data_IF_082357662430
#
_entry.id   IF_082357662430
#
_cell.length_a   1.000
_cell.length_b   1.000
_cell.length_c   1.000
_cell.angle_alpha   90.00
_cell.angle_beta   90.00
_cell.angle_gamma   90.00
#
_symmetry.space_group_name_H-M   'P 1'
#
loop_
_entity.id
_entity.type
_entity.pdbx_description
1 polymer ?
#
# COMPACT_ATOMS: atom_id res chain seq x y z
N UNK A 1 -15.71 -7.20 -7.91
CA UNK A 1 -14.40 -7.68 -8.45
C UNK A 1 -14.14 -8.86 -8.17
N UNK A 2 -13.60 -9.13 -7.17
CA UNK A 2 -12.85 -10.46 -6.92
C UNK A 2 -13.72 -11.92 -6.83
N UNK A 3 -15.12 -11.24 -7.57
CA UNK A 3 -16.00 -12.34 -7.74
C UNK A 3 -16.10 -12.31 -9.39
N UNK A 4 -15.87 -12.10 -9.87
CA UNK A 4 -15.80 -12.01 -11.03
C UNK A 4 -17.16 -11.52 -11.93
N UNK A 5 -17.68 -10.46 -10.78
CA UNK A 5 -19.09 -10.27 -11.10
C UNK A 5 -19.00 -8.72 -11.80
N UNK A 6 -20.10 -8.02 -12.55
CA UNK A 6 -20.16 -6.91 -13.59
C UNK A 6 -20.36 -5.67 -13.13
N UNK A 7 -20.45 -5.71 -11.61
CA UNK A 7 -20.48 -4.51 -11.34
C UNK A 7 -18.84 -4.60 -10.11
N UNK A 8 -18.24 -5.02 -10.54
CA UNK A 8 -17.19 -5.07 -9.78
C UNK A 8 -16.26 -3.49 -10.23
N UNK A 9 -15.25 -3.30 -9.67
CA UNK A 9 -14.59 -1.98 -9.84
C UNK A 9 -14.20 -1.79 -11.47
N UNK A 10 -13.23 -2.80 -11.58
CA UNK A 10 -13.52 -2.97 -13.55
C UNK A 10 -14.12 -3.74 -13.78
N UNK A 11 -15.61 -4.08 -13.31
CA UNK A 11 -16.59 -4.97 -14.10
C UNK A 11 -16.34 -6.88 -14.14
N UNK A 12 -15.19 -6.79 -13.10
CA UNK A 12 -15.02 -8.43 -13.01
C UNK A 12 -14.24 -8.89 -14.38
N UNK A 13 -13.70 -8.12 -14.71
CA UNK A 13 -11.94 -8.05 -15.38
C UNK A 13 -10.71 -8.40 -14.67
N UNK A 14 -10.55 -7.87 -14.10
CA UNK A 14 -9.31 -7.38 -12.81
C UNK A 14 -9.18 -8.18 -11.95
N UNK A 15 -10.43 -9.12 -11.03
CA UNK A 15 -9.39 -9.75 -9.94
C UNK A 15 -8.85 -9.30 -9.09
N UNK A 16 -8.02 -9.98 -8.72
CA UNK A 16 -7.59 -9.35 -7.30
C UNK A 16 -6.21 -8.38 -7.45
N UNK A 17 -5.94 -8.69 -9.03
CA UNK A 17 -4.68 -7.63 -8.78
C UNK A 17 -4.59 -6.49 -9.80
N UNK A 18 -5.89 -6.28 -10.58
CA UNK A 18 -6.04 -4.84 -11.00
C UNK A 18 -7.22 -4.65 -10.76
N UNK A 19 -7.61 -3.73 -9.77
CA UNK A 19 -8.51 -3.01 -8.93
C UNK A 19 -8.61 -1.74 -9.32
N UNK A 20 -9.29 -0.52 -9.56
CA UNK A 20 -9.28 0.68 -9.83
C UNK A 20 -10.66 1.48 -9.32
N UNK A 21 -10.69 2.71 -8.69
CA UNK A 21 -11.97 2.81 -8.34
C UNK A 21 -11.80 4.84 -8.61
N UNK A 22 -11.78 5.52 -9.08
CA UNK A 22 -11.37 6.51 -9.63
C UNK A 22 -12.25 7.93 -8.91
N UNK A 23 -13.10 7.00 -8.18
CA UNK A 23 -14.53 8.23 -7.88
C UNK A 23 -13.98 8.56 -6.08
N UNK A 24 -13.19 7.21 -5.84
CA UNK A 24 -12.62 6.89 -4.32
C UNK A 24 -11.16 7.71 -4.28
N UNK A 25 -10.75 7.74 -5.17
CA UNK A 25 -9.49 8.26 -6.07
C UNK A 25 -8.15 7.45 -5.98
N UNK A 26 -8.66 6.11 -6.31
CA UNK A 26 -8.00 5.02 -6.25
C UNK A 26 -7.59 4.39 -7.84
N UNK A 27 -6.56 5.09 -8.08
CA UNK A 27 -5.61 4.52 -9.82
C UNK A 27 -5.36 2.93 -9.62
N UNK A 28 -5.82 2.33 -11.22
CA UNK A 28 -5.35 1.45 -11.59
C UNK A 28 -4.18 0.57 -10.17
N UNK A 29 -4.71 -0.53 -9.56
CA UNK A 29 -3.22 -1.37 -9.30
C UNK A 29 -3.06 -2.35 -10.28
N UNK A 30 -1.57 -2.84 -10.41
CA UNK A 30 -0.78 -3.66 -11.59
C UNK A 30 -0.13 -4.23 -10.85
N UNK A 31 -0.30 -5.56 -11.37
CA UNK A 31 0.56 -6.66 -11.02
C UNK A 31 2.15 -6.95 -11.33
N UNK A 32 2.95 -5.78 -12.28
CA UNK A 32 4.18 -6.23 -12.47
C UNK A 32 4.73 -5.45 -11.37
N UNK A 33 5.31 -5.99 -10.77
CA UNK A 33 6.35 -5.30 -9.31
C UNK A 33 7.07 -3.55 -9.83
N UNK A 34 6.62 -2.53 -9.23
CA UNK A 34 7.11 -1.45 -9.37
C UNK A 34 6.16 -0.41 -10.47
N UNK A 35 5.15 -1.38 -11.36
CA UNK A 35 5.05 -0.44 -12.66
C UNK A 35 3.68 0.73 -12.09
N UNK A 36 2.73 0.41 -10.61
CA UNK A 36 1.92 1.96 -10.14
C UNK A 36 2.89 2.88 -10.08
N UNK A 37 4.22 2.64 -9.77
CA UNK A 37 5.24 3.68 -9.50
C UNK A 37 5.18 5.29 -10.73
N UNK A 38 5.44 4.51 -11.70
CA UNK A 38 5.55 5.50 -13.02
C UNK A 38 3.95 5.63 -13.40
N UNK A 39 3.34 5.11 -13.26
CA UNK A 39 2.08 5.90 -13.71
C UNK A 39 1.51 6.71 -12.21
N UNK A 40 1.44 6.44 -11.07
CA UNK A 40 1.27 7.38 -9.60
C UNK A 40 2.39 9.12 -10.10
N UNK A 41 3.40 8.66 -11.12
CA UNK A 41 4.27 9.82 -10.70
C UNK A 41 3.68 10.55 -12.81
N UNK A 42 2.82 9.74 -13.11
CA UNK A 42 1.90 10.55 -14.30
C UNK A 42 1.03 10.72 -13.90
N UNK A 43 0.01 10.57 -12.70
CA UNK A 43 -0.82 11.06 -12.56
C UNK A 43 -0.29 12.33 -11.69
N UNK A 44 0.69 12.23 -10.76
CA UNK A 44 1.06 13.72 -10.18
C UNK A 44 1.15 14.93 -10.89
N UNK A 45 1.75 14.47 -12.34
CA UNK A 45 2.26 15.32 -13.13
C UNK A 45 1.38 15.69 -13.93
N UNK A 46 -0.10 15.05 -14.16
CA UNK A 46 -0.70 15.25 -14.92
C UNK A 46 -2.24 16.70 -13.99
N UNK A 47 -1.76 16.24 -12.04
CA UNK A 47 -2.52 17.09 -11.16
C UNK A 47 -1.60 18.41 -11.14
N UNK A 48 -0.31 18.43 -11.48
CA UNK A 48 0.53 19.63 -11.66
C UNK A 48 -0.05 20.15 -12.73
N UNK A 49 -0.04 19.37 -14.11
CA UNK A 49 -0.61 20.17 -15.25
C UNK A 49 -1.74 21.04 -15.18
N UNK A 50 -2.80 20.25 -14.52
CA UNK A 50 -4.29 21.11 -14.38
C UNK A 50 -4.02 22.07 -13.76
N UNK A 51 -2.94 22.50 -12.52
CA UNK A 51 -2.88 23.31 -11.15
C UNK A 51 -4.12 23.05 -10.35
N UNK A 52 -3.87 21.27 -10.22
CA UNK A 52 -4.21 21.04 -8.74
C UNK A 52 -3.19 20.65 -7.82
N UNK A 53 -3.52 20.84 -6.50
CA UNK A 53 -2.81 20.69 -5.27
C UNK A 53 -3.17 19.29 -4.72
N UNK A 54 -3.58 18.63 -5.31
CA UNK A 54 -3.56 17.11 -4.82
C UNK A 54 -2.32 16.40 -5.20
N UNK A 55 -2.49 15.66 -3.56
CA UNK A 55 -0.95 14.99 -3.52
C UNK A 55 -0.95 13.36 -3.80
N UNK A 56 -0.58 13.21 -4.40
CA UNK A 56 -0.53 11.69 -4.87
C UNK A 56 0.30 10.64 -3.91
N UNK A 57 -0.88 9.85 -3.73
CA UNK A 57 0.33 8.33 -2.54
C UNK A 57 0.66 7.15 -3.39
N UNK A 58 1.68 7.19 -3.02
CA UNK A 58 2.31 5.72 -4.25
C UNK A 58 2.76 5.02 -3.42
N UNK A 59 2.00 3.53 -3.15
CA UNK A 59 2.58 2.39 -2.18
C UNK A 59 3.74 1.36 -2.97
N UNK A 60 4.78 1.33 -2.14
CA UNK A 60 5.41 0.20 -2.83
C UNK A 60 5.43 -0.73 -1.82
N UNK A 61 6.47 -2.02 -2.28
CA UNK A 61 7.08 -2.74 -1.35
C UNK A 61 8.43 -2.60 -1.56
N UNK A 62 9.18 -3.11 -0.57
CA UNK A 62 11.00 -2.92 -0.46
C UNK A 62 11.41 -3.72 -1.73
N UNK A 63 11.21 -4.98 -2.38
CA UNK A 63 11.19 -5.21 -3.74
C UNK A 63 11.18 -4.24 -4.76
N UNK A 64 10.25 -3.82 -5.06
CA UNK A 64 9.84 -2.51 -5.91
C UNK A 64 11.30 -1.15 -6.00
N UNK A 65 12.25 -1.27 -4.92
CA UNK A 65 13.04 -0.40 -4.95
C UNK A 65 14.33 -0.96 -5.77
N UNK A 66 14.36 -2.33 -5.97
CA UNK A 66 15.41 -2.61 -6.87
C UNK A 66 15.18 -2.26 -8.58
N UNK A 67 13.83 -2.23 -8.64
CA UNK A 67 13.14 -2.04 -10.33
C UNK A 67 14.31 -0.73 -10.91
N UNK A 68 14.57 -0.64 -11.93
CA UNK A 68 14.85 0.62 -12.66
C UNK A 68 13.74 1.95 -12.55
N UNK A 69 12.01 1.50 -12.99
CA UNK A 69 11.45 2.45 -12.95
C UNK A 69 11.20 2.89 -11.36
N UNK A 70 11.70 2.28 -10.36
CA UNK A 70 11.69 3.07 -9.53
C UNK A 70 12.45 4.30 -9.02
N UNK A 71 14.06 4.29 -9.61
CA UNK A 71 14.98 5.16 -9.83
C UNK A 71 14.32 6.82 -10.61
N UNK A 72 14.04 6.20 -12.24
CA UNK A 72 13.65 6.89 -13.16
C UNK A 72 12.91 7.57 -12.25
N UNK A 73 11.48 7.32 -11.52
CA UNK A 73 10.51 7.78 -10.94
C UNK A 73 10.56 9.13 -10.06
N UNK A 74 11.52 8.73 -9.46
CA UNK A 74 12.15 9.18 -8.06
C UNK A 74 12.70 10.65 -8.93
N UNK A 75 14.03 10.40 -9.68
CA UNK A 75 14.05 11.54 -10.72
C UNK A 75 13.03 12.96 -11.04
N UNK A 76 12.44 11.89 -11.74
CA UNK A 76 11.51 12.68 -12.92
C UNK A 76 10.49 13.53 -11.66
N UNK A 77 10.29 12.96 -10.78
CA UNK A 77 9.11 13.16 -9.84
C UNK A 77 10.26 14.32 -8.98
N UNK A 78 11.27 14.56 -8.80
CA UNK A 78 12.23 15.39 -8.21
C UNK A 78 12.59 16.94 -8.97
N UNK A 79 12.60 16.17 -10.28
CA UNK A 79 13.07 17.55 -11.80
C UNK A 79 11.66 18.60 -11.66
N UNK A 80 10.71 17.83 -11.37
CA UNK A 80 9.51 18.02 -11.72
C UNK A 80 8.85 19.12 -10.60
N UNK A 81 9.46 18.72 -9.37
CA UNK A 81 8.96 19.40 -8.38
C UNK A 81 7.37 19.20 -8.44
N UNK A 82 7.53 17.64 -8.06
CA UNK A 82 5.91 16.88 -7.84
C UNK A 82 5.45 16.65 -6.35
N UNK A 83 4.01 16.94 -6.68
CA UNK A 83 3.77 16.93 -5.02
C UNK A 83 2.95 15.26 -5.01
N UNK A 84 3.98 14.34 -4.71
CA UNK A 84 3.77 12.80 -4.42
C UNK A 84 4.71 12.77 -2.76
N UNK A 85 4.06 11.76 -2.58
CA UNK A 85 3.91 10.99 -1.06
C UNK A 85 4.74 9.18 -1.67
N UNK A 86 5.43 8.99 -1.63
CA UNK A 86 6.25 7.23 -1.88
C UNK A 86 5.82 6.86 -0.30
N UNK A 87 5.59 5.67 0.16
CA UNK A 87 5.25 5.10 1.08
C UNK A 87 5.43 3.55 0.47
N UNK A 88 6.69 3.43 1.54
CA UNK A 88 7.75 2.23 1.01
C UNK A 88 7.26 1.32 2.13
N UNK A 89 6.46 0.10 2.18
CA UNK A 89 6.05 -1.01 2.83
C UNK A 89 6.96 -2.08 3.13
N UNK A 90 8.68 -1.59 3.90
CA UNK A 90 9.38 -2.66 3.64
C UNK A 90 9.01 -3.70 4.91
N UNK A 91 8.76 -5.07 4.57
CA UNK A 91 8.68 -6.52 5.14
C UNK A 91 9.76 -7.15 5.07
N UNK A 92 10.79 -6.73 4.55
CA UNK A 92 12.09 -8.03 4.65
C UNK A 92 12.02 -8.72 3.41
N UNK A 93 11.02 -8.86 2.47
CA UNK A 93 10.12 -10.15 1.69
C UNK A 93 10.26 -9.33 0.34
N UNK A 94 10.68 -10.05 -0.69
CA UNK A 94 10.20 -10.27 -1.80
C UNK A 94 9.94 -11.94 -2.35
N UNK A 95 8.12 -11.96 -2.37
CA UNK A 95 8.10 -13.66 -2.35
C UNK A 95 8.62 -14.50 -1.33
N UNK A 96 9.43 -14.83 -1.60
CA UNK A 96 9.99 -15.76 -0.85
C UNK A 96 11.94 -15.12 -0.65
N UNK A 97 12.24 -14.28 -1.20
CA UNK A 97 13.31 -13.68 -1.04
C UNK A 97 13.61 -12.91 0.04
N UNK A 98 14.57 -13.36 0.97
CA UNK A 98 14.75 -12.77 2.01
C UNK A 98 15.85 -11.40 1.38
N UNK A 99 15.84 -9.68 2.22
CA UNK A 99 16.18 -8.59 1.31
C UNK A 99 17.85 -9.04 1.67
N UNK A 100 18.47 -9.89 2.64
CA UNK A 100 19.76 -10.15 2.67
C UNK A 100 20.78 -10.46 1.53
N UNK A 101 19.77 -11.20 0.75
CA UNK A 101 20.08 -12.38 -0.57
C UNK A 101 19.92 -11.24 -1.89
N UNK A 102 19.46 -10.45 -1.76
CA UNK A 102 18.47 -9.71 -2.96
C UNK A 102 19.37 -8.45 -2.48
N UNK A 103 20.06 -7.68 -1.91
CA UNK A 103 20.30 -6.76 -1.42
C UNK A 103 21.53 -6.78 -1.24
N UNK A 104 22.41 -5.62 -1.28
CA UNK A 104 24.11 -5.55 -0.52
C UNK A 104 23.63 -4.84 0.91
N UNK A 105 23.78 -5.57 1.84
CA UNK A 105 23.78 -4.86 3.40
C UNK A 105 23.72 -4.19 4.11
N UNK A 106 24.06 -2.61 3.29
CA UNK A 106 23.82 -1.28 3.38
C UNK A 106 23.18 -0.54 2.75
N UNK A 107 22.52 -1.38 1.93
CA UNK A 107 21.57 -0.43 1.28
C UNK A 107 20.14 0.00 1.93
N UNK A 108 20.04 1.13 1.49
CA UNK A 108 18.32 1.51 2.18
C UNK A 108 17.88 2.59 1.45
N UNK A 109 16.46 2.47 1.22
CA UNK A 109 15.48 2.71 0.18
C UNK A 109 15.39 4.07 0.80
N UNK A 110 15.29 4.22 1.53
CA UNK A 110 15.18 6.16 1.91
C UNK A 110 16.96 6.98 1.64
N UNK A 111 17.83 6.09 1.34
CA UNK A 111 19.17 7.28 0.75
C UNK A 111 19.11 6.79 -0.14
N UNK A 112 18.84 5.98 -1.39
CA UNK A 112 18.48 5.79 -2.76
C UNK A 112 17.29 6.65 -3.66
N UNK A 113 16.18 7.35 -2.54
CA UNK A 113 14.94 8.14 -2.58
C UNK A 113 15.93 9.83 -2.28
N UNK A 114 17.17 9.54 -1.10
CA UNK A 114 17.89 10.89 -1.06
C UNK A 114 18.51 11.14 -2.15
N UNK A 115 19.21 10.19 -2.86
CA UNK A 115 20.10 10.58 -3.50
C UNK A 115 19.58 11.12 -5.27
N UNK A 116 17.78 10.76 -4.84
CA UNK A 116 17.21 11.31 -6.67
C UNK A 116 16.78 12.63 -6.09
N UNK A 117 17.01 13.53 -5.05
CA UNK A 117 16.80 15.03 -4.27
C UNK A 117 15.81 14.51 -3.61
N UNK A 118 15.40 13.53 -3.30
CA UNK A 118 13.56 13.36 -2.01
C UNK A 118 14.62 13.88 -1.04
N UNK A 119 13.70 14.06 -0.20
CA UNK A 119 13.58 14.60 1.88
C UNK A 119 12.80 12.86 1.87
N UNK A 120 12.56 12.47 3.21
CA UNK A 120 12.14 11.37 3.62
C UNK A 120 12.25 11.29 4.80
N UNK A 121 11.70 9.94 5.40
CA UNK A 121 12.04 9.15 6.90
C UNK A 121 11.42 8.10 6.84
N UNK A 122 11.94 7.20 8.19
CA UNK A 122 12.04 5.95 7.93
C UNK A 122 11.44 5.64 9.31
N UNK A 123 10.78 4.81 9.67
CA UNK A 123 9.89 4.32 10.92
C UNK A 123 9.59 3.20 10.99
N UNK A 124 9.21 2.55 12.33
CA UNK A 124 8.21 1.37 12.55
C UNK A 124 6.69 1.50 11.92
N UNK A 125 6.81 0.92 10.94
CA UNK A 125 5.26 0.68 10.97
C UNK A 125 4.29 -0.15 11.51
N UNK A 126 4.41 -1.08 12.52
CA UNK A 126 3.86 -1.33 13.73
C UNK A 126 2.96 -0.36 14.74
N UNK A 127 3.67 0.79 14.55
CA UNK A 127 3.21 2.16 15.54
C UNK A 127 2.42 2.63 15.00
N UNK A 128 1.45 2.78 15.14
CA UNK A 128 -0.35 3.41 14.21
C UNK A 128 0.30 4.60 14.14
N UNK A 129 1.30 5.60 15.56
CA UNK A 129 1.00 6.86 16.34
C UNK A 129 2.43 7.45 15.29
N UNK A 130 3.49 6.13 15.16
CA UNK A 130 4.36 6.96 14.49
C UNK A 130 3.95 6.95 12.95
N UNK A 131 3.48 6.16 12.32
CA UNK A 131 3.07 6.03 11.17
C UNK A 131 2.38 7.61 10.93
N UNK A 132 1.12 7.74 11.43
CA UNK A 132 0.27 9.36 11.92
C UNK A 132 1.24 10.51 11.55
N UNK A 133 2.19 10.27 12.32
CA UNK A 133 3.24 11.77 12.70
C UNK A 133 3.87 11.86 11.29
N UNK A 134 4.53 10.94 11.30
CA UNK A 134 5.35 10.83 9.90
C UNK A 134 4.62 10.96 8.57
N UNK A 135 3.73 10.76 8.46
CA UNK A 135 2.53 10.83 7.61
C UNK A 135 2.43 12.34 7.61
N UNK A 136 1.84 12.77 8.37
CA UNK A 136 1.50 14.19 8.90
C UNK A 136 2.74 14.92 8.60
N UNK A 137 4.03 14.71 8.86
CA UNK A 137 5.10 15.70 8.66
C UNK A 137 5.22 15.55 6.98
N UNK A 138 5.46 14.48 5.94
CA UNK A 138 5.49 14.06 4.77
C UNK A 138 4.54 15.04 3.86
N UNK A 139 3.13 14.98 4.77
CA UNK A 139 2.32 16.14 3.80
C UNK A 139 2.29 17.03 4.23
N UNK A 140 2.71 17.94 5.23
CA UNK A 140 3.35 18.96 4.69
C UNK A 140 4.16 19.52 4.81
N UNK A 141 5.47 18.61 4.31
CA UNK A 141 6.58 19.09 3.63
C UNK A 141 6.03 19.09 2.19
N UNK A 142 5.21 17.96 2.01
CA UNK A 142 5.03 18.27 0.09
C UNK A 142 4.53 19.88 0.15
N UNK A 143 3.29 19.89 0.77
CA UNK A 143 2.45 21.24 1.07
C UNK A 143 3.25 22.39 0.73
N UNK A 144 3.99 22.50 1.88
CA UNK A 144 4.92 23.48 2.05
C UNK A 144 6.09 23.88 0.91
N UNK A 145 7.13 22.57 0.50
CA UNK A 145 7.65 23.03 -0.57
C UNK A 145 7.62 22.37 -2.06
N UNK A 146 6.18 22.21 -2.48
CA UNK A 146 5.92 21.39 -3.88
C UNK A 146 6.96 20.24 -4.31
N UNK A 147 7.08 19.32 -3.38
CA UNK A 147 8.53 18.48 -3.93
C UNK A 147 8.37 17.14 -3.25
N UNK A 148 8.30 16.67 -3.77
CA UNK A 148 7.91 14.80 -3.12
C UNK A 148 8.75 14.32 -1.90
N UNK A 149 8.08 13.57 -1.50
CA UNK A 149 8.52 12.99 0.27
C UNK A 149 8.61 11.46 -0.16
N UNK A 150 9.47 11.17 0.50
CA UNK A 150 9.29 9.49 0.82
C UNK A 150 9.15 9.03 2.12
N UNK A 151 8.58 8.15 2.58
CA UNK A 151 8.23 7.23 4.10
C UNK A 151 9.26 5.90 3.58
N UNK A 152 9.53 5.37 4.28
CA UNK A 152 9.81 4.14 4.64
C UNK A 152 9.40 3.59 6.17
N UNK A 153 8.49 2.44 6.08
CA UNK A 153 8.03 1.87 7.42
C UNK A 153 8.84 0.98 7.29
N UNK A 154 9.19 -0.04 8.49
CA UNK A 154 9.87 -1.35 8.38
C UNK A 154 8.05 -2.32 9.46
N UNK A 155 7.67 -2.90 8.40
CA UNK A 155 6.30 -3.66 8.60
C UNK A 155 6.94 -5.17 8.46
N UNK A 156 5.43 -6.44 8.61
CA UNK A 156 5.82 -7.51 8.71
C UNK A 156 4.85 -8.15 8.01
N UNK A 157 5.08 -9.29 6.52
CA UNK A 157 3.65 -10.15 6.22
C UNK A 157 3.51 -11.14 7.06
N UNK A 158 2.60 -11.10 8.17
CA UNK A 158 2.39 -12.64 9.07
C UNK A 158 2.06 -13.41 8.46
N UNK A 159 1.06 -13.71 6.93
CA UNK A 159 0.44 -14.76 6.47
C UNK A 159 1.46 -15.13 4.93
N UNK A 160 1.50 -15.92 4.14
CA UNK A 160 1.77 -16.17 2.89
C UNK A 160 1.78 -15.01 2.19
N UNK A 161 2.78 -14.83 1.32
CA UNK A 161 2.80 -14.00 0.25
C UNK A 161 1.57 -13.69 -0.59
N UNK A 162 1.30 -14.93 -1.08
CA UNK A 162 -0.69 -14.67 -1.66
C UNK A 162 -1.43 -15.63 -1.45
N UNK A 163 -2.63 -14.81 -0.49
CA UNK A 163 -3.41 -15.45 -0.01
C UNK A 163 -3.27 -15.61 1.87
N UNK A 164 -4.83 -16.34 2.72
CA UNK A 164 -5.20 -16.24 3.68
C UNK A 164 -4.37 -16.92 4.50
N UNK A 165 -3.23 -18.28 4.02
CA UNK A 165 -2.81 -19.66 4.70
C UNK A 165 -1.74 -18.76 4.85
N UNK A 166 -0.66 -20.03 5.41
CA UNK A 166 0.60 -19.68 6.35
C UNK A 166 1.51 -20.46 5.28
N UNK A 167 2.33 -20.10 5.65
CA UNK A 167 3.59 -20.71 4.06
C UNK A 167 5.08 -21.37 5.10
N UNK A 168 4.69 -21.20 6.63
CA UNK A 168 6.11 -21.45 7.12
C UNK A 168 6.80 -22.87 7.07
N UNK A 169 5.72 -24.14 6.52
CA UNK A 169 6.22 -25.13 5.77
C UNK A 169 7.33 -24.85 5.09
N UNK A 170 7.30 -23.80 4.06
CA UNK A 170 8.86 -23.67 2.60
C UNK A 170 9.67 -23.23 3.37
N UNK A 171 9.58 -23.12 5.02
CA UNK A 171 11.51 -22.68 5.78
C UNK A 171 11.49 -21.57 5.02
N UNK A 172 11.62 -20.11 4.35
CA UNK A 172 12.32 -19.59 4.16
C UNK A 172 11.90 -18.58 4.91
N UNK A 173 11.16 -18.26 6.17
CA UNK A 173 11.17 -17.48 6.93
C UNK A 173 11.50 -18.42 8.41
N UNK A 174 12.37 -17.85 9.28
CA UNK A 174 12.80 -18.58 11.01
C UNK A 174 11.31 -18.09 11.73
N UNK A 175 10.46 -19.29 12.56
CA UNK A 175 9.43 -19.47 12.93
C UNK A 175 9.80 -18.18 14.40
N UNK A 176 11.01 -18.37 14.66
CA UNK A 176 11.53 -17.19 16.24
C UNK A 176 11.16 -15.47 15.94
N UNK A 177 11.11 -15.31 13.81
CA UNK A 177 11.45 -13.60 13.55
C UNK A 177 9.94 -13.54 13.93
N UNK A 178 9.05 -14.86 13.22
CA UNK A 178 7.06 -14.41 13.14
C UNK A 178 7.02 -14.09 14.14
N UNK A 179 7.65 -14.68 15.16
CA UNK A 179 7.07 -14.82 16.67
C UNK A 179 7.80 -13.64 16.97
N UNK A 180 8.47 -12.94 16.69
CA UNK A 180 8.87 -11.69 17.29
C UNK A 180 8.05 -10.63 16.61
N UNK A 181 7.69 -10.83 15.50
CA UNK A 181 6.97 -9.59 14.48
C UNK A 181 5.27 -9.36 15.41
N UNK A 182 4.58 -11.07 15.47
CA UNK A 182 3.92 -11.30 16.02
C UNK A 182 3.13 -10.48 17.16
N UNK A 183 4.29 -10.11 18.19
CA UNK A 183 4.51 -9.11 19.37
C UNK A 183 4.47 -7.92 19.38
N UNK A 184 4.59 -7.33 17.49
CA UNK A 184 4.50 -5.88 17.37
C UNK A 184 3.36 -5.96 16.47
N UNK A 185 2.09 -6.48 16.76
CA UNK A 185 1.28 -6.70 15.80
C UNK A 185 0.14 -5.15 16.00
N UNK A 186 0.17 -4.38 15.06
CA UNK A 186 -0.51 -3.09 15.25
C UNK A 186 -1.35 -2.83 15.32
N UNK A 187 -2.65 -3.66 15.46
CA UNK A 187 -3.32 -3.93 16.20
C UNK A 187 -3.95 -3.91 17.41
N UNK A 188 -3.32 -4.63 18.03
CA UNK A 188 -2.91 -5.40 19.67
C UNK A 188 -2.19 -4.29 20.14
N UNK A 189 -1.23 -3.77 19.63
CA UNK A 189 -0.48 -2.83 20.09
C UNK A 189 -1.42 -1.19 20.44
N UNK A 190 -2.22 -0.90 18.98
CA UNK A 190 -3.01 0.56 19.39
C UNK A 190 -4.19 0.18 20.29
N UNK A 191 -5.01 -1.13 20.29
CA UNK A 191 -5.69 -1.53 21.14
C UNK A 191 -5.18 -1.01 22.96
N UNK A 192 -4.00 -1.60 23.17
CA UNK A 192 -3.71 -1.97 24.60
C UNK A 192 -2.99 -0.37 24.85
N UNK A 193 -2.92 0.39 23.88
CA UNK A 193 -2.77 2.01 23.64
C UNK A 193 -4.11 2.98 24.26
N UNK A 194 -5.51 2.60 23.04
CA UNK A 194 -6.46 2.88 23.75
C UNK A 194 -7.09 2.72 25.05
N UNK A 195 -7.45 0.95 25.31
CA UNK A 195 -7.19 0.82 26.40
C UNK A 195 -6.95 1.33 28.00
N UNK A 196 -5.62 1.51 27.79
CA UNK A 196 -4.92 2.58 29.12
C UNK A 196 -5.03 3.86 29.40
N UNK A 197 -5.64 4.18 27.75
CA UNK A 197 -6.20 5.29 27.91
C UNK A 197 -8.13 6.16 28.34
N UNK A 198 -8.67 4.69 28.18
CA UNK A 198 -10.51 5.20 28.01
C UNK A 198 -10.63 3.53 28.36
N UNK A 199 -11.30 3.02 29.46
CA UNK A 199 -11.45 1.89 30.12
C UNK A 199 -12.88 1.59 28.65
N UNK A 200 -13.64 2.65 28.85
CA UNK A 200 -14.73 3.12 28.09
C UNK A 200 -14.60 2.10 26.43
N UNK A 201 -13.55 2.34 25.56
CA UNK A 201 -13.15 1.72 24.45
C UNK A 201 -13.21 0.31 24.36
N UNK A 202 -13.84 -0.35 25.34
CA UNK A 202 -13.73 -1.88 25.79
C UNK A 202 -15.27 -2.18 24.77
N UNK A 203 -15.97 -2.05 25.16
CA UNK A 203 -17.35 -1.59 24.75
C UNK A 203 -17.57 -0.80 22.91
N UNK A 204 -16.96 0.03 23.05
CA UNK A 204 -16.71 1.12 22.03
C UNK A 204 -16.16 -0.35 20.76
N UNK A 205 -15.70 -0.67 21.25
CA UNK A 205 -14.47 -1.71 20.31
C UNK A 205 -15.49 -2.87 19.80
N UNK A 206 -16.05 -3.59 20.52
CA UNK A 206 -17.17 -4.43 20.14
C UNK A 206 -18.05 -3.92 19.30
N UNK A 207 -19.23 -2.83 19.63
CA UNK A 207 -19.43 -1.83 18.46
C UNK A 207 -19.20 -1.75 17.17
N UNK A 208 -17.78 -1.52 17.12
CA UNK A 208 -17.27 -1.09 15.77
C UNK A 208 -16.68 -2.43 15.04
N UNK A 209 -16.46 -3.74 16.04
CA UNK A 209 -16.27 -4.92 15.32
C UNK A 209 -17.77 -5.00 14.88
N UNK A 210 -18.63 -5.05 15.49
CA UNK A 210 -19.87 -5.84 14.90
C UNK A 210 -20.60 -4.85 13.72
N UNK A 211 -20.39 -3.70 13.51
CA UNK A 211 -20.71 -2.80 12.47
C UNK A 211 -19.75 -3.41 11.09
N UNK A 212 -18.15 -3.02 11.20
CA UNK A 212 -17.78 -4.08 10.60
C UNK A 212 -18.10 -5.38 9.79
N UNK A 213 -18.28 -6.11 11.02
CA UNK A 213 -18.63 -7.45 10.53
C UNK A 213 -20.00 -7.40 9.69
N UNK A 214 -21.41 -6.51 10.39
CA UNK A 214 -22.58 -6.48 9.21
C UNK A 214 -22.06 -6.09 7.68
N UNK A 215 -21.05 -4.89 7.52
CA UNK A 215 -20.58 -4.26 6.06
C UNK A 215 -20.00 -5.18 5.46
N UNK A 216 -19.00 -6.14 6.12
CA UNK A 216 -18.54 -7.49 5.00
C UNK A 216 -19.67 -7.81 4.80
N UNK A 217 -20.32 -8.99 6.08
CA UNK A 217 -21.36 -9.59 4.97
C UNK A 217 -22.46 -8.84 4.15
N UNK A 218 -22.64 -7.50 4.32
CA UNK A 218 -23.28 -6.96 3.05
C UNK A 218 -22.86 -7.35 1.91
N UNK A 219 -21.39 -6.58 1.95
CA UNK A 219 -20.84 -6.94 0.54
C UNK A 219 -20.65 -8.29 0.09
N UNK A 220 -20.35 -9.25 1.26
CA UNK A 220 -20.25 -10.70 0.52
C UNK A 220 -21.69 -11.26 -0.02
N UNK A 221 -22.68 -10.89 0.81
CA UNK A 221 -24.44 -10.71 -0.15
C UNK A 221 -24.49 -10.50 -1.45
N UNK A 222 -24.21 -9.21 -0.99
CA UNK A 222 -23.94 -8.37 -2.38
C UNK A 222 -23.26 -8.71 -3.64
N UNK A 223 -22.27 -9.29 -3.68
CA UNK A 223 -21.22 -9.83 -4.22
C UNK A 223 -21.43 -11.20 -4.92
N UNK A 224 -22.15 -12.07 -3.85
CA UNK A 224 -22.70 -13.43 -4.46
C UNK A 224 -24.00 -13.15 -5.35
N UNK A 225 -24.59 -12.62 -4.93
CA UNK A 225 -26.20 -12.44 -5.57
C UNK A 225 -26.12 -11.71 -6.98
N UNK A 226 -24.92 -10.60 -7.28
CA UNK A 226 -24.54 -9.96 -8.09
C UNK A 226 -24.14 -11.27 -9.78
N UNK A 227 -24.66 -10.74 -10.40
CA UNK A 227 -24.86 -11.70 -12.01
C UNK A 227 -23.09 -11.11 -12.59
N UNK A 228 -23.14 -12.60 -13.23
CA UNK A 228 -21.84 -11.92 -14.05
C UNK A 228 -21.64 -11.65 -14.90
N UNK A 229 -20.57 -10.86 -15.84
CA UNK A 229 -20.46 -10.12 -17.05
C UNK A 229 -21.32 -10.97 -18.38
N UNK A 230 -21.79 -10.48 -19.23
CA UNK A 230 -22.23 -11.25 -20.54
C UNK A 230 -20.56 -11.33 -21.48
N UNK A 231 -21.03 -12.28 -22.11
CA UNK A 231 -19.78 -13.00 -23.12
C UNK A 231 -19.25 -11.78 -23.96
N UNK A 232 -20.28 -10.52 -24.42
CA UNK A 232 -20.61 -10.22 -25.09
C UNK A 232 -19.46 -8.48 -24.76
N UNK A 233 -19.33 -8.63 -23.31
CA UNK A 233 -18.76 -7.32 -22.44
C UNK A 233 -17.19 -8.04 -22.53
N UNK A 234 -16.81 -8.99 -23.44
CA UNK A 234 -15.37 -9.30 -23.23
C UNK A 234 -14.36 -8.16 -24.58
N UNK A 235 -15.02 -8.14 -25.16
CA UNK A 235 -14.35 -6.58 -26.64
C UNK A 235 -14.53 -5.30 -25.76
N UNK A 236 -15.42 -4.91 -25.03
CA UNK A 236 -15.57 -3.74 -24.36
C UNK A 236 -14.45 -3.37 -23.79
N UNK A 237 -14.04 -2.22 -24.07
CA UNK A 237 -12.98 -1.46 -23.20
C UNK A 237 -11.45 -2.25 -24.06
N UNK A 238 -11.41 -2.69 -25.21
CA UNK A 238 -10.26 -3.08 -25.94
C UNK A 238 -9.23 -1.58 -26.43
N UNK A 239 -10.60 -0.79 -26.83
CA UNK A 239 -10.32 0.46 -27.28
C UNK A 239 -10.98 1.42 -26.84
N UNK A 240 -10.25 2.80 -26.83
CA UNK A 240 -11.34 3.85 -26.29
C UNK A 240 -12.52 4.63 -27.69
#
# INVERSE_FOLDING_TARGET
>A
ELYGKENGCVMGKGGSMHLADLSAGFYPAVPIVGSTIPIGVGVAFANKMKKNSNITCIFLGDGSTEEGVFHESLDFASLKNLNILFVCENNFYSVYSPMNVRQFDKRSALNLAKSHGLQGNYGDGSSVMEVIKKTKSGINYIKKNKKPFFLEFQTYRFIEHCGPNNDDHLKYRDKSEIDKWLKKDPIKLIENYLLKKNKKFFSEKEKIINKINLEIEKSFNYAKNSRFPSSKRLKEHLYG
#
